data_IF_023155231949
#
_entry.id   IF_023155231949
#
_cell.length_a   1.000
_cell.length_b   1.000
_cell.length_c   1.000
_cell.angle_alpha   90.00
_cell.angle_beta   90.00
_cell.angle_gamma   90.00
#
_symmetry.space_group_name_H-M   'P 1'
#
loop_
_entity.id
_entity.type
_entity.pdbx_description
1 polymer ?
#
# COMPACT_ATOMS: atom_id res chain seq x y z
N UNK A 1 -23.73 -61.34 35.04
CA UNK A 1 -22.56 -60.26 34.66
C UNK A 1 -21.50 -60.10 34.01
N UNK A 2 -21.89 -59.61 32.94
CA UNK A 2 -20.86 -59.42 31.34
C UNK A 2 -20.49 -57.86 31.30
N UNK A 3 -19.51 -57.15 32.12
CA UNK A 3 -18.88 -56.23 31.69
C UNK A 3 -18.00 -55.95 29.96
N UNK A 4 -18.69 -55.22 29.24
CA UNK A 4 -18.10 -54.95 28.05
C UNK A 4 -17.45 -53.99 28.45
N UNK A 5 -15.63 -53.51 28.35
CA UNK A 5 -15.10 -52.46 28.33
C UNK A 5 -14.65 -51.79 26.63
N UNK A 6 -15.49 -50.56 27.20
CA UNK A 6 -15.50 -49.94 25.68
C UNK A 6 -13.99 -49.10 25.75
N UNK A 7 -13.31 -49.29 25.09
CA UNK A 7 -11.98 -48.44 24.76
C UNK A 7 -12.52 -47.71 23.94
N UNK A 8 -12.75 -46.30 24.44
CA UNK A 8 -12.47 -44.63 24.01
C UNK A 8 -11.19 -44.71 23.90
N UNK A 9 -10.86 -45.07 22.35
CA UNK A 9 -9.83 -44.32 21.34
C UNK A 9 -9.85 -42.36 21.42
N UNK A 10 -8.78 -41.95 22.51
CA UNK A 10 -8.49 -41.20 22.68
C UNK A 10 -7.97 -40.25 21.81
N UNK A 11 -8.91 -39.94 20.21
CA UNK A 11 -7.96 -39.15 18.96
C UNK A 11 -7.95 -37.41 19.36
N UNK A 12 -6.35 -37.84 19.79
CA UNK A 12 -5.80 -36.04 19.75
C UNK A 12 -6.01 -35.31 18.95
N UNK A 13 -6.92 -34.65 18.62
CA UNK A 13 -7.14 -33.47 17.33
C UNK A 13 -5.92 -32.52 17.61
N UNK A 14 -4.90 -32.65 17.32
CA UNK A 14 -3.81 -31.70 17.14
C UNK A 14 -4.40 -30.16 16.59
N UNK A 15 -5.00 -29.19 17.17
CA UNK A 15 -5.16 -27.88 17.04
C UNK A 15 -4.24 -26.91 16.02
N UNK A 16 -3.76 -27.42 14.78
CA UNK A 16 -3.16 -26.65 13.83
C UNK A 16 -3.38 -24.98 14.27
N UNK A 17 -3.05 -24.30 15.14
CA UNK A 17 -3.14 -22.86 15.01
C UNK A 17 -3.37 -22.43 13.75
N UNK A 18 -4.14 -22.12 12.92
CA UNK A 18 -4.58 -21.04 11.47
C UNK A 18 -3.88 -19.90 12.02
N UNK A 19 -2.92 -19.63 11.44
CA UNK A 19 -2.66 -17.65 11.12
C UNK A 19 -3.44 -17.24 10.47
N UNK A 20 -3.84 -16.14 11.11
CA UNK A 20 -5.42 -15.39 10.65
C UNK A 20 -4.81 -14.71 9.98
N UNK A 21 -5.73 -13.96 8.53
CA UNK A 21 -5.17 -13.12 8.00
C UNK A 21 -6.45 -12.47 8.25
N UNK A 22 -6.01 -11.00 8.34
CA UNK A 22 -6.88 -9.78 8.37
C UNK A 22 -6.68 -8.75 6.84
N UNK A 23 -7.83 -8.45 6.24
CA UNK A 23 -7.60 -7.44 5.05
C UNK A 23 -7.98 -6.27 5.32
N UNK A 24 -7.56 -4.98 5.60
CA UNK A 24 -7.56 -3.57 5.37
C UNK A 24 -7.21 -2.93 4.19
N UNK A 25 -7.79 -1.90 4.45
CA UNK A 25 -7.92 -0.78 3.29
C UNK A 25 -6.92 0.48 3.32
N UNK A 26 -5.55 0.95 3.65
CA UNK A 26 -4.59 1.82 3.63
C UNK A 26 -5.14 2.98 2.33
N UNK A 27 -5.01 4.32 2.97
CA UNK A 27 -5.81 5.65 2.21
C UNK A 27 -5.04 6.28 1.73
N UNK A 28 -5.16 6.87 0.35
CA UNK A 28 -4.52 7.62 0.04
C UNK A 28 -5.06 9.13 -0.29
N UNK A 29 -4.98 10.14 0.39
CA UNK A 29 -6.22 11.36 -0.09
C UNK A 29 -6.28 11.36 -1.76
N UNK A 30 -7.14 11.16 -2.10
CA UNK A 30 -8.04 11.78 -3.42
C UNK A 30 -7.27 12.69 -3.93
N UNK A 31 -7.44 13.67 -3.52
CA UNK A 31 -7.07 15.14 -3.80
C UNK A 31 -6.19 15.44 -2.58
N UNK A 32 -5.16 16.81 -2.75
CA UNK A 32 -4.77 17.37 -1.58
C UNK A 32 -4.85 18.74 -2.20
N UNK A 33 -5.19 19.80 -1.10
CA UNK A 33 -5.00 21.16 -1.12
C UNK A 33 -3.29 21.48 -1.31
N UNK A 34 -2.36 22.17 -2.07
CA UNK A 34 -1.63 22.61 -1.85
C UNK A 34 -1.40 24.25 -2.54
N UNK A 35 -0.19 24.28 -1.95
CA UNK A 35 0.17 25.86 -2.75
C UNK A 35 1.57 26.13 -2.84
N UNK A 36 2.08 25.71 -4.40
CA UNK A 36 3.24 25.72 -4.95
C UNK A 36 3.89 27.00 -5.42
N UNK A 37 4.77 27.40 -4.75
CA UNK A 37 5.72 28.84 -5.43
C UNK A 37 6.79 28.63 -5.65
N UNK A 38 7.15 29.44 -6.12
CA UNK A 38 8.71 29.78 -6.83
C UNK A 38 9.23 30.72 -6.23
N UNK A 39 10.06 29.96 -4.84
CA UNK A 39 10.72 31.01 -4.10
C UNK A 39 11.72 32.37 -4.32
N UNK A 40 12.43 31.82 -6.16
CA UNK A 40 12.96 32.80 -6.76
C UNK A 40 12.38 32.71 -8.29
N UNK A 41 12.29 34.22 -8.77
CA UNK A 41 11.66 33.81 -10.10
C UNK A 41 13.18 34.62 -11.05
N UNK A 42 13.49 33.54 -12.31
CA UNK A 42 14.78 34.58 -13.03
C UNK A 42 14.32 35.83 -13.24
N UNK A 43 15.47 36.77 -13.49
CA UNK A 43 15.45 37.73 -13.82
C UNK A 43 14.84 37.76 -15.58
N UNK A 44 13.50 38.89 -15.21
CA UNK A 44 12.99 39.26 -16.77
C UNK A 44 11.77 37.70 -17.22
N UNK A 45 11.57 36.88 -15.92
CA UNK A 45 10.15 36.02 -16.18
C UNK A 45 9.57 36.65 -15.06
N UNK A 46 8.24 36.23 -15.37
CA UNK A 46 6.87 35.67 -14.65
C UNK A 46 5.83 34.80 -13.97
N UNK A 47 5.36 34.83 -13.27
CA UNK A 47 4.98 33.46 -12.76
C UNK A 47 3.52 33.58 -13.35
N UNK A 48 3.16 33.05 -13.80
CA UNK A 48 1.72 33.11 -14.72
C UNK A 48 0.65 32.20 -14.22
N UNK A 49 1.27 31.26 -13.81
CA UNK A 49 -0.08 29.85 -12.83
C UNK A 49 0.63 29.26 -11.92
N UNK A 50 0.37 29.27 -10.86
CA UNK A 50 0.76 27.64 -9.85
C UNK A 50 -0.36 26.55 -10.27
N UNK A 51 -0.15 25.46 -9.41
CA UNK A 51 -0.79 23.89 -9.68
C UNK A 51 -0.88 23.98 -7.99
N UNK A 52 -2.68 24.22 -8.00
CA UNK A 52 -3.32 24.46 -6.71
C UNK A 52 -4.35 23.01 -6.09
N UNK A 53 -4.40 22.02 -7.13
CA UNK A 53 -5.05 20.72 -6.43
C UNK A 53 -4.45 19.87 -7.18
N UNK A 54 -3.95 18.61 -6.58
CA UNK A 54 -3.10 17.57 -7.55
C UNK A 54 -4.14 16.39 -6.83
N UNK A 55 -4.70 15.53 -7.62
CA UNK A 55 -5.23 14.45 -7.52
C UNK A 55 -3.88 12.97 -7.28
N UNK A 56 -4.32 12.32 -6.57
CA UNK A 56 -3.42 10.78 -6.28
C UNK A 56 -3.20 10.09 -7.70
N UNK A 57 -1.87 9.78 -8.01
CA UNK A 57 -1.46 9.68 -9.15
C UNK A 57 -1.21 8.63 -9.47
N UNK A 58 -0.25 7.92 -8.39
CA UNK A 58 0.80 6.49 -7.69
C UNK A 58 0.69 6.25 -6.49
N UNK A 59 1.59 5.14 -6.22
CA UNK A 59 1.88 4.63 -4.73
C UNK A 59 3.04 4.13 -4.95
N UNK A 60 3.87 4.17 -3.76
CA UNK A 60 5.21 3.00 -3.37
C UNK A 60 5.13 2.42 -2.33
N UNK A 61 5.88 1.45 -2.09
CA UNK A 61 5.94 0.59 -1.18
C UNK A 61 7.16 0.88 -0.82
N UNK A 62 8.32 1.16 0.63
CA UNK A 62 9.49 1.11 1.45
C UNK A 62 9.28 0.32 1.98
N UNK A 63 10.63 -0.53 2.44
CA UNK A 63 10.84 -1.76 3.87
C UNK A 63 11.60 -0.55 4.41
N UNK A 64 11.81 1.09 4.92
CA UNK A 64 12.08 1.72 5.80
C UNK A 64 11.51 3.04 5.73
N UNK A 65 11.64 4.40 6.63
CA UNK A 65 11.04 5.36 6.16
C UNK A 65 11.78 5.88 4.73
N UNK A 66 11.00 6.46 3.69
CA UNK A 66 10.90 6.57 2.54
C UNK A 66 12.62 7.54 2.22
N UNK A 67 12.55 8.49 3.20
CA UNK A 67 14.16 9.63 3.04
C UNK A 67 15.28 8.22 3.12
N UNK A 68 14.93 7.12 3.52
CA UNK A 68 16.00 5.82 3.62
C UNK A 68 16.44 5.30 1.76
N UNK A 69 15.37 5.76 1.01
CA UNK A 69 15.34 5.00 -0.21
C UNK A 69 15.42 3.84 -0.48
N UNK A 70 14.38 3.29 0.13
CA UNK A 70 14.40 2.12 0.01
C UNK A 70 13.16 1.65 -0.44
N UNK A 71 12.95 1.30 -1.68
CA UNK A 71 11.78 1.59 -2.59
C UNK A 71 11.46 -0.07 -3.28
N UNK A 72 10.79 -0.21 -3.03
CA UNK A 72 10.39 -2.03 -3.16
C UNK A 72 9.63 -1.74 -4.65
N UNK A 73 9.85 -2.82 -5.39
CA UNK A 73 9.35 -3.38 -6.55
C UNK A 73 8.12 -4.10 -6.53
N UNK A 74 7.17 -4.04 -7.14
CA UNK A 74 6.03 -5.01 -7.17
C UNK A 74 6.36 -6.25 -7.57
N UNK A 75 5.95 -7.57 -6.77
CA UNK A 75 6.18 -8.83 -7.47
C UNK A 75 5.75 -9.55 -8.72
N UNK A 76 4.26 -8.40 -8.82
CA UNK A 76 3.53 -8.59 -10.30
C UNK A 76 3.15 -7.21 -10.56
N UNK A 77 3.14 -6.97 -11.66
CA UNK A 77 2.39 -5.56 -12.27
C UNK A 77 1.88 -5.94 -13.59
N UNK A 78 0.43 -5.86 -13.62
CA UNK A 78 0.05 -5.38 -15.42
C UNK A 78 -0.70 -4.22 -15.44
N UNK A 79 -1.20 -3.95 -16.12
CA UNK A 79 -2.24 -2.89 -16.50
C UNK A 79 -3.79 -2.68 -15.36
N UNK A 80 -3.87 -3.80 -15.13
CA UNK A 80 -5.27 -3.83 -13.98
C UNK A 80 -4.45 -3.69 -12.36
N UNK A 81 -3.57 -4.43 -12.64
CA UNK A 81 -3.04 -3.90 -10.75
C UNK A 81 -1.63 -4.28 -10.50
N UNK A 82 -1.54 -4.38 -9.21
CA UNK A 82 0.40 -4.46 -9.25
C UNK A 82 0.08 -4.94 -7.70
N UNK A 83 1.42 -6.05 -7.20
CA UNK A 83 0.91 -6.78 -5.86
C UNK A 83 2.54 -6.57 -5.68
N UNK A 84 2.59 -6.70 -4.18
CA UNK A 84 3.78 -6.70 -3.13
C UNK A 84 4.08 -8.04 -1.97
N UNK A 85 4.43 -8.81 -2.36
CA UNK A 85 4.73 -9.81 -0.70
C UNK A 85 6.01 -9.32 -0.05
N UNK A 86 5.46 -9.18 1.69
CA UNK A 86 6.09 -8.89 2.47
C UNK A 86 6.67 -9.68 3.69
N UNK A 87 8.15 -9.52 3.97
CA UNK A 87 7.94 -10.68 4.94
C UNK A 87 7.39 -9.57 6.65
N UNK A 88 6.82 -10.82 7.37
CA UNK A 88 5.80 -10.37 8.53
C UNK A 88 6.77 -9.31 9.62
N UNK A 89 8.31 -9.48 9.40
CA UNK A 89 9.26 -8.64 10.22
C UNK A 89 9.68 -7.32 9.40
N UNK A 90 8.88 -7.29 8.37
CA UNK A 90 9.36 -5.50 7.72
C UNK A 90 8.74 -4.60 8.21
N UNK A 91 9.20 -3.50 8.28
CA UNK A 91 8.19 -2.21 9.01
C UNK A 91 7.83 -1.90 7.26
N UNK A 92 7.22 -1.53 6.56
CA UNK A 92 6.58 -1.32 5.28
C UNK A 92 5.50 0.22 5.35
N UNK A 93 6.40 1.20 4.45
CA UNK A 93 5.79 2.24 4.65
C UNK A 93 4.87 2.40 3.19
N UNK A 94 3.91 3.08 3.36
CA UNK A 94 3.35 3.30 1.97
C UNK A 94 3.61 4.88 2.00
N UNK A 95 3.78 5.30 0.29
CA UNK A 95 3.85 6.28 0.01
C UNK A 95 2.80 6.62 -1.30
N UNK A 96 2.02 7.63 -0.84
CA UNK A 96 1.34 8.38 -1.55
C UNK A 96 1.42 9.62 -2.52
N UNK A 97 1.93 9.30 -4.10
CA UNK A 97 1.97 10.21 -5.20
C UNK A 97 1.16 11.47 -5.58
N UNK A 98 1.23 12.61 -6.01
CA UNK A 98 0.29 13.34 -6.25
C UNK A 98 1.05 13.87 -7.82
N UNK A 99 0.08 14.00 -8.52
CA UNK A 99 -0.04 14.29 -10.14
C UNK A 99 0.68 16.01 -10.31
N UNK A 100 1.63 15.76 -11.23
CA UNK A 100 2.16 17.25 -11.31
C UNK A 100 2.93 18.16 -10.01
N UNK A 101 3.22 17.14 -9.04
CA UNK A 101 3.67 17.83 -8.20
C UNK A 101 5.05 16.65 -7.73
N UNK A 102 6.07 17.42 -6.59
CA UNK A 102 7.19 16.48 -6.12
C UNK A 102 6.87 16.46 -4.86
N UNK A 103 5.42 16.36 -4.35
CA UNK A 103 4.77 16.12 -2.92
C UNK A 103 4.45 14.98 -2.77
N UNK A 104 4.78 14.39 -1.83
CA UNK A 104 4.36 12.65 -1.61
C UNK A 104 3.96 12.86 -0.03
N UNK A 105 3.23 11.77 0.44
CA UNK A 105 2.33 11.45 1.70
C UNK A 105 2.82 10.05 2.42
N UNK A 106 3.50 9.62 3.05
CA UNK A 106 4.09 9.00 3.97
C UNK A 106 3.12 8.32 4.79
N UNK A 107 2.92 6.84 5.14
CA UNK A 107 2.40 6.81 6.57
C UNK A 107 2.71 4.93 6.31
N UNK A 108 3.38 4.60 7.94
CA UNK A 108 3.41 3.42 7.97
C UNK A 108 2.22 2.52 7.77
N UNK A 109 2.68 1.29 7.66
CA UNK A 109 1.60 0.12 7.47
C UNK A 109 1.20 -0.50 8.82
N UNK A 110 0.35 -1.10 9.00
CA UNK A 110 -0.26 -2.01 10.50
C UNK A 110 1.14 -3.01 10.36
N UNK A 111 1.75 -2.77 11.59
CA UNK A 111 2.66 -4.68 11.58
C UNK A 111 2.40 -5.66 11.41
N UNK A 112 3.08 -6.43 10.93
CA UNK A 112 2.78 -7.53 10.25
C UNK A 112 2.04 -7.98 9.17
N UNK A 113 2.23 -6.60 8.07
CA UNK A 113 1.61 -6.69 7.03
C UNK A 113 2.62 -7.70 5.83
N UNK A 114 1.83 -8.59 5.12
CA UNK A 114 3.03 -9.49 4.14
C UNK A 114 2.12 -9.39 3.09
N UNK A 115 1.28 -8.42 2.53
CA UNK A 115 1.02 -8.41 1.29
C UNK A 115 0.22 -7.11 1.05
N UNK A 116 0.61 -6.12 -0.35
CA UNK A 116 -0.67 -5.45 -0.76
C UNK A 116 -0.88 -5.27 -2.14
N UNK A 117 -1.96 -5.05 -2.32
CA UNK A 117 -2.47 -5.20 -3.69
C UNK A 117 -3.08 -3.88 -4.47
N UNK A 118 -2.39 -2.95 -5.06
CA UNK A 118 -3.08 -2.14 -5.50
C UNK A 118 -3.46 -2.52 -6.58
N UNK A 119 -5.09 -2.09 -7.53
CA UNK A 119 -6.11 -1.96 -8.18
C UNK A 119 -5.63 -0.64 -8.75
N UNK A 120 -6.01 -0.84 -10.20
CA UNK A 120 -5.79 0.55 -11.33
C UNK A 120 -7.31 0.28 -11.89
N UNK A 121 -7.50 2.09 -12.51
CA UNK A 121 -8.66 1.62 -12.72
C UNK A 121 -7.97 1.66 -14.51
N UNK A 122 -8.35 0.45 -15.58
CA UNK A 122 -7.64 0.60 -17.00
C UNK A 122 -8.55 1.82 -17.63
N UNK A 123 -9.40 2.94 -17.78
CA UNK A 123 -9.70 3.27 -18.61
C UNK A 123 -9.33 5.07 -18.30
N UNK A 124 -8.73 5.13 -17.28
CA UNK A 124 -8.16 6.56 -16.35
C UNK A 124 -6.30 6.19 -16.64
N UNK A 125 -5.56 7.04 -17.39
CA UNK A 125 -4.39 7.63 -17.60
C UNK A 125 -4.03 8.42 -17.30
N UNK A 126 -2.88 8.93 -16.09
CA UNK A 126 -2.18 10.20 -16.01
C UNK A 126 -0.70 9.48 -16.41
N UNK A 127 -0.32 10.69 -15.82
CA UNK A 127 1.26 11.22 -16.19
C UNK A 127 2.10 10.06 -16.13
N UNK A 128 1.73 8.67 -14.37
CA UNK A 128 2.26 8.10 -14.83
C UNK A 128 1.84 6.77 -14.68
N UNK A 129 0.83 6.77 -15.46
CA UNK A 129 0.81 5.46 -15.85
C UNK A 129 -1.32 5.17 -15.43
N UNK A 130 -1.84 3.96 -15.51
CA UNK A 130 -2.88 3.96 -15.17
C UNK A 130 -2.95 4.65 -13.91
N UNK A 131 -4.12 5.55 -13.37
CA UNK A 131 -4.60 5.55 -11.92
C UNK A 131 -5.05 4.63 -11.13
N UNK A 132 -4.34 4.54 -9.80
CA UNK A 132 -4.80 4.09 -8.43
C UNK A 132 -5.79 4.17 -8.05
N UNK A 133 -7.16 2.82 -7.97
CA UNK A 133 -8.46 3.49 -7.87
C UNK A 133 -8.45 2.20 -6.34
N UNK A 134 -7.72 1.67 -5.91
CA UNK A 134 -7.99 0.81 -4.63
C UNK A 134 -7.04 0.35 -4.17
N UNK A 135 -6.50 0.50 -2.51
CA UNK A 135 -5.35 -0.10 -2.10
C UNK A 135 -6.01 -0.93 -1.24
N UNK A 136 -5.42 -2.75 -1.47
CA UNK A 136 -6.03 -3.68 -0.62
C UNK A 136 -4.41 -4.63 0.32
N UNK A 137 -4.53 -4.43 1.89
CA UNK A 137 -3.23 -5.19 2.37
C UNK A 137 -3.77 -6.29 3.19
N UNK A 138 -3.13 -7.23 3.69
CA UNK A 138 -3.48 -8.21 4.69
C UNK A 138 -2.48 -8.31 5.89
N UNK A 139 -2.98 -8.26 6.88
CA UNK A 139 -1.80 -8.44 7.90
C UNK A 139 -2.03 -9.94 8.62
N UNK A 140 -1.27 -10.29 9.09
CA UNK A 140 -0.93 -11.48 10.15
C UNK A 140 -1.82 -11.24 11.66
N UNK A 141 -2.62 -11.78 12.02
CA UNK A 141 -2.55 -11.82 13.51
C UNK A 141 -1.95 -12.31 14.08
#
# INVERSE_FOLDING_TARGET
MIYWKFLISLTLIGCSAMVRAELYQPQCPQEIKTTERINEIPKGWETIKGIEHNYWSNISFYSDHPDKMASLKPDFANQKKAKWVFSPQELIYLVCHYNKSSIELTQPLPPKTTQCTLTYNPNLMGDRGFLPEKIECMKQS
#
